data_IF_451844100958
#
_entry.id   IF_451844100958
#
_cell.length_a   1.000
_cell.length_b   1.000
_cell.length_c   1.000
_cell.angle_alpha   90.00
_cell.angle_beta   90.00
_cell.angle_gamma   90.00
#
_symmetry.space_group_name_H-M   'P 1'
#
loop_
_entity.id
_entity.type
_entity.pdbx_description
1 polymer ?
#
# COMPACT_ATOMS: atom_id res chain seq x y z
N UNK A 1 25.63 -10.14 -11.01
CA UNK A 1 24.36 -10.79 -9.69
C UNK A 1 23.92 -8.99 -9.25
N UNK A 2 22.79 -9.29 -9.18
CA UNK A 2 22.25 -7.70 -8.51
C UNK A 2 22.23 -8.43 -7.08
N UNK A 3 22.23 -7.27 -6.74
CA UNK A 3 22.31 -7.74 -5.09
C UNK A 3 20.54 -7.16 -4.62
N UNK A 4 20.05 -7.94 -3.95
CA UNK A 4 18.59 -8.47 -3.71
C UNK A 4 18.33 -8.34 -1.49
N UNK A 5 17.74 -7.86 -1.39
CA UNK A 5 17.44 -8.49 -0.15
C UNK A 5 15.69 -8.06 0.03
N UNK A 6 15.74 -9.36 1.28
CA UNK A 6 14.17 -9.49 1.52
C UNK A 6 13.30 -8.98 2.88
N UNK A 7 14.23 -8.18 3.04
CA UNK A 7 14.23 -7.33 4.93
C UNK A 7 13.85 -8.20 5.67
N UNK A 8 14.13 -9.81 5.78
CA UNK A 8 13.95 -10.43 6.68
C UNK A 8 14.66 -9.89 7.79
N UNK A 9 14.14 -10.00 9.17
CA UNK A 9 15.45 -9.95 10.52
C UNK A 9 16.14 -10.85 10.65
N UNK A 10 17.33 -10.91 10.31
CA UNK A 10 18.51 -12.54 10.50
C UNK A 10 19.12 -12.08 11.25
N UNK A 11 19.27 -12.60 12.56
CA UNK A 11 20.88 -12.48 13.57
C UNK A 11 22.11 -12.43 12.49
N UNK A 12 22.73 -11.65 12.53
CA UNK A 12 24.55 -11.62 12.79
C UNK A 12 24.77 -13.06 12.04
N UNK A 13 25.03 -13.76 12.58
CA UNK A 13 25.51 -14.99 12.76
C UNK A 13 25.01 -16.07 11.94
N UNK A 14 23.92 -16.28 11.20
CA UNK A 14 23.65 -16.67 10.05
C UNK A 14 24.07 -16.84 8.62
N UNK A 15 25.28 -18.24 8.60
CA UNK A 15 25.25 -18.32 7.05
C UNK A 15 24.66 -18.43 5.99
N UNK A 16 24.77 -18.49 5.11
CA UNK A 16 24.09 -18.00 3.83
C UNK A 16 23.54 -19.48 2.89
N UNK A 17 24.47 -20.37 3.79
CA UNK A 17 24.34 -21.65 3.33
C UNK A 17 22.19 -22.53 4.24
N UNK A 18 22.03 -21.62 5.06
CA UNK A 18 20.67 -21.82 6.34
C UNK A 18 19.41 -21.52 4.64
N UNK A 19 19.51 -21.38 3.68
CA UNK A 19 18.64 -20.70 3.01
C UNK A 19 17.32 -21.91 3.02
N UNK A 20 16.81 -21.41 3.50
CA UNK A 20 15.23 -21.94 3.27
C UNK A 20 14.77 -21.30 2.43
N UNK A 21 14.50 -22.06 1.25
CA UNK A 21 14.02 -21.35 0.27
C UNK A 21 12.61 -20.66 1.00
N UNK A 22 12.30 -19.58 1.10
CA UNK A 22 11.41 -19.41 1.38
C UNK A 22 9.87 -19.69 0.38
N UNK A 23 9.66 -20.56 1.43
CA UNK A 23 7.87 -21.31 0.60
C UNK A 23 7.41 -19.78 0.24
N UNK A 24 6.91 -20.18 -1.17
CA UNK A 24 6.28 -19.10 -2.23
C UNK A 24 4.51 -18.80 -1.56
N UNK A 25 5.11 -17.79 -0.36
CA UNK A 25 4.12 -17.44 0.27
C UNK A 25 3.74 -15.84 -0.33
N UNK A 26 2.65 -15.79 -0.87
CA UNK A 26 2.27 -14.55 -1.30
C UNK A 26 2.99 -13.19 -0.20
N UNK A 27 3.55 -12.29 0.21
CA UNK A 27 3.91 -11.49 1.24
C UNK A 27 3.44 -10.52 -0.20
N UNK A 28 2.90 -9.57 1.20
CA UNK A 28 2.10 -8.22 0.73
C UNK A 28 2.79 -7.59 1.76
N UNK A 29 2.81 -6.08 1.34
CA UNK A 29 3.33 -4.83 1.65
C UNK A 29 2.54 -4.26 2.55
N UNK A 30 2.49 -3.29 3.69
CA UNK A 30 2.04 -1.65 3.89
C UNK A 30 3.03 -1.25 4.52
N UNK A 31 2.67 0.20 4.00
CA UNK A 31 4.04 1.20 4.33
C UNK A 31 3.19 2.76 4.43
N UNK A 32 3.39 3.04 5.60
CA UNK A 32 2.65 4.40 6.26
C UNK A 32 3.59 5.83 6.33
N UNK A 33 3.00 6.73 5.81
CA UNK A 33 3.76 7.70 6.41
C UNK A 33 2.69 8.01 7.58
N UNK A 34 4.12 8.31 9.22
CA UNK A 34 2.85 8.66 10.26
C UNK A 34 3.40 9.56 11.37
N UNK A 35 2.37 10.06 11.72
CA UNK A 35 2.45 10.81 13.02
C UNK A 35 1.74 10.75 14.10
N UNK A 36 2.55 10.91 15.29
CA UNK A 36 1.80 10.65 16.45
C UNK A 36 0.10 11.03 17.04
N UNK A 37 0.05 12.37 16.12
CA UNK A 37 -1.19 12.64 16.27
C UNK A 37 -2.39 11.64 15.56
N UNK A 38 -1.87 10.65 14.56
CA UNK A 38 -3.29 9.71 14.18
C UNK A 38 -2.92 8.66 14.76
N UNK A 39 -2.11 8.05 15.64
CA UNK A 39 -1.89 7.00 16.28
C UNK A 39 -2.84 6.21 16.36
N UNK A 40 -4.05 6.52 16.65
CA UNK A 40 -5.08 5.38 16.93
C UNK A 40 -5.86 4.88 15.42
N UNK A 41 -5.82 5.90 14.55
CA UNK A 41 -6.22 5.96 13.52
C UNK A 41 -5.55 4.46 12.96
N UNK A 42 -3.63 4.84 12.93
CA UNK A 42 -2.86 4.06 12.52
C UNK A 42 -2.99 2.64 12.78
N UNK A 43 -2.91 2.40 14.58
CA UNK A 43 -3.51 1.59 14.70
C UNK A 43 -4.40 0.87 14.77
N UNK A 44 -5.84 0.99 14.41
CA UNK A 44 -6.81 0.00 13.39
C UNK A 44 -5.83 -0.37 12.28
N UNK A 45 -5.52 0.52 11.39
CA UNK A 45 -5.19 0.07 10.16
C UNK A 45 -4.17 -0.85 10.16
N UNK A 46 -2.83 -0.72 11.14
CA UNK A 46 -2.26 -1.94 10.83
C UNK A 46 -2.52 -3.32 11.54
N UNK A 47 -3.47 -3.01 12.68
CA UNK A 47 -3.97 -4.32 13.31
C UNK A 47 -5.05 -5.02 12.29
N UNK A 48 -5.76 -4.42 11.25
CA UNK A 48 -6.30 -4.88 9.90
C UNK A 48 -5.45 -5.83 9.21
N UNK A 49 -4.54 -5.08 9.27
CA UNK A 49 -3.31 -5.52 7.64
C UNK A 49 -2.66 -6.75 8.34
N UNK A 50 -2.09 -6.57 9.93
CA UNK A 50 -1.14 -8.02 10.58
C UNK A 50 -2.26 -9.13 11.03
N UNK A 51 -3.48 -8.68 10.81
CA UNK A 51 -4.33 -9.95 10.39
C UNK A 51 -4.66 -10.77 9.13
N UNK A 52 -4.18 -10.11 8.27
CA UNK A 52 -4.56 -10.34 6.62
C UNK A 52 -2.36 -10.64 6.55
N UNK A 53 -1.49 -10.78 7.36
CA UNK A 53 -0.07 -11.48 6.91
C UNK A 53 0.81 -10.58 6.57
N UNK A 54 0.09 -9.11 6.36
CA UNK A 54 1.19 -7.95 5.82
C UNK A 54 2.40 -7.80 6.96
N UNK A 55 3.39 -7.59 6.10
CA UNK A 55 4.90 -6.85 6.67
C UNK A 55 4.04 -5.35 6.69
N UNK A 56 4.76 -4.29 7.83
CA UNK A 56 4.33 -3.16 8.17
C UNK A 56 5.87 -2.53 8.18
N UNK A 57 5.45 -1.55 7.32
CA UNK A 57 6.87 -0.22 7.72
C UNK A 57 5.73 1.13 7.93
N UNK A 58 6.48 1.89 9.03
CA UNK A 58 6.03 3.05 9.43
C UNK A 58 6.88 4.09 9.25
N UNK A 59 6.94 4.99 8.51
CA UNK A 59 7.63 6.34 8.31
C UNK A 59 7.63 7.58 9.11
N UNK A 60 7.93 7.56 10.18
CA UNK A 60 7.38 8.44 11.83
C UNK A 60 8.43 9.94 10.47
N UNK A 61 7.63 10.85 9.95
CA UNK A 61 7.88 12.40 9.87
C UNK A 61 7.88 13.63 10.55
N UNK A 62 7.29 12.88 12.31
CA UNK A 62 7.71 13.64 13.16
C UNK A 62 8.23 13.19 13.89
N UNK A 63 9.19 12.24 13.98
CA UNK A 63 10.00 12.15 15.21
C UNK A 63 9.74 10.95 16.14
N UNK A 64 8.62 10.98 16.37
CA UNK A 64 8.19 10.45 17.52
C UNK A 64 7.97 8.89 17.77
N UNK A 65 9.15 7.97 17.72
CA UNK A 65 9.09 7.01 17.74
C UNK A 65 8.29 6.13 18.97
N UNK A 66 9.09 6.84 20.32
CA UNK A 66 8.90 6.52 21.72
C UNK A 66 7.48 6.13 21.88
N UNK A 67 6.72 6.84 21.55
CA UNK A 67 5.50 7.07 21.79
C UNK A 67 4.83 5.77 20.81
N UNK A 68 5.24 4.90 19.89
CA UNK A 68 4.34 3.78 19.64
C UNK A 68 4.82 2.68 20.43
N UNK A 69 5.78 2.49 20.87
CA UNK A 69 5.82 1.18 21.63
C UNK A 69 4.93 0.71 22.44
N UNK A 70 4.10 1.17 23.12
CA UNK A 70 2.83 1.00 23.83
C UNK A 70 2.10 0.46 23.27
N UNK A 71 1.83 0.11 21.87
CA UNK A 71 0.98 -0.25 20.70
C UNK A 71 1.54 -1.77 20.41
N UNK A 72 0.04 -2.88 20.98
CA UNK A 72 0.40 -4.25 20.24
C UNK A 72 1.58 -4.09 18.79
N UNK A 73 1.02 -2.88 18.25
CA UNK A 73 1.82 -2.88 16.69
C UNK A 73 3.33 -2.46 16.55
N UNK A 74 4.07 -1.73 17.68
CA UNK A 74 5.35 -1.48 17.71
C UNK A 74 6.16 -2.12 17.71
N UNK A 75 6.56 -3.67 17.84
CA UNK A 75 7.37 -4.62 17.89
C UNK A 75 7.16 -5.27 16.46
N UNK A 76 5.92 -5.17 16.23
CA UNK A 76 6.05 -6.13 14.79
C UNK A 76 6.20 -5.21 13.42
N UNK A 77 6.31 -3.99 13.17
CA UNK A 77 6.30 -3.03 12.54
C UNK A 77 7.94 -3.00 12.61
N UNK A 78 8.02 -2.24 10.60
CA UNK A 78 9.45 -1.59 10.92
C UNK A 78 9.07 -0.44 10.68
N UNK A 79 9.94 0.62 11.88
CA UNK A 79 10.10 1.74 12.05
C UNK A 79 11.08 2.52 11.61
N UNK A 80 10.99 3.62 10.62
CA UNK A 80 12.11 4.32 9.90
C UNK A 80 11.46 6.04 9.94
N UNK A 81 12.64 6.83 10.59
CA UNK A 81 12.25 8.50 10.79
C UNK A 81 13.64 8.99 9.79
N UNK A 82 12.56 10.11 9.51
CA UNK A 82 13.14 10.71 8.53
C UNK A 82 12.23 12.33 9.20
N UNK A 83 12.82 13.29 9.53
CA UNK A 83 11.69 14.60 9.85
C UNK A 83 11.48 15.00 8.77
N UNK A 84 9.97 15.50 8.49
CA UNK A 84 9.39 16.72 7.79
C UNK A 84 9.45 16.08 6.58
N UNK A 85 9.56 14.49 5.90
CA UNK A 85 10.04 14.10 5.04
C UNK A 85 8.00 13.47 4.44
N UNK A 86 7.58 13.52 3.57
CA UNK A 86 6.72 13.17 2.27
C UNK A 86 6.61 12.10 2.03
N UNK A 87 5.31 11.59 2.06
CA UNK A 87 4.94 9.75 1.78
C UNK A 87 6.16 9.15 0.30
N UNK A 88 6.39 9.94 -0.53
CA UNK A 88 6.66 9.75 -1.45
C UNK A 88 8.51 9.89 -1.31
N UNK A 89 8.80 10.84 -0.63
CA UNK A 89 10.49 10.66 -0.39
C UNK A 89 10.76 9.63 0.28
N UNK A 90 10.08 8.85 1.37
CA UNK A 90 10.30 7.40 2.15
C UNK A 90 10.19 6.63 1.11
N UNK A 91 9.22 6.31 0.31
CA UNK A 91 8.98 5.18 -0.31
C UNK A 91 10.01 5.16 -2.24
N UNK A 92 10.66 6.85 -2.14
CA UNK A 92 11.55 6.62 -3.09
C UNK A 92 13.15 5.85 -2.02
N UNK A 93 13.11 6.16 -1.36
CA UNK A 93 14.58 5.87 -0.51
C UNK A 93 14.34 4.65 0.58
N UNK A 94 13.40 4.10 0.53
CA UNK A 94 13.03 2.98 1.71
C UNK A 94 12.67 1.97 0.57
N UNK A 95 11.83 2.17 -0.38
CA UNK A 95 11.33 0.89 -0.61
C UNK A 95 12.13 0.34 -2.17
N UNK A 96 12.98 0.99 -2.51
CA UNK A 96 13.91 0.42 -4.00
C UNK A 96 13.35 -0.84 -4.46
N UNK A 97 13.18 -0.88 -6.12
CA UNK A 97 12.93 -2.50 -6.50
C UNK A 97 12.97 -3.76 -5.69
N UNK A 98 14.73 -3.81 -5.53
CA UNK A 98 15.23 -5.35 -5.14
C UNK A 98 14.89 -5.16 -3.69
N UNK A 99 14.78 -4.43 -2.67
CA UNK A 99 14.62 -4.68 -1.57
C UNK A 99 12.78 -4.88 -1.27
N UNK A 100 12.06 -4.54 -1.83
CA UNK A 100 11.01 -4.99 -1.93
C UNK A 100 10.35 -6.29 -3.41
N UNK A 101 11.10 -6.68 -3.51
CA UNK A 101 11.26 -7.54 -4.52
C UNK A 101 10.31 -9.01 -4.30
N UNK A 102 9.94 -8.86 -2.86
CA UNK A 102 9.19 -10.33 -2.31
C UNK A 102 8.07 -10.30 -2.07
N UNK A 103 7.91 -8.45 -2.12
CA UNK A 103 6.16 -8.66 -2.17
C UNK A 103 5.91 -8.55 -3.34
N UNK A 104 4.17 -8.96 -3.57
CA UNK A 104 3.80 -8.80 -4.67
C UNK A 104 2.64 -8.12 -4.91
N UNK A 105 2.23 -7.64 -3.69
CA UNK A 105 1.62 -6.12 -3.79
C UNK A 105 2.07 -5.16 -2.31
N UNK A 106 2.32 -3.88 -2.93
CA UNK A 106 2.67 -2.66 -2.17
C UNK A 106 1.74 -2.35 -2.25
N UNK A 107 1.31 -1.70 -0.97
CA UNK A 107 -0.11 -0.39 -0.51
C UNK A 107 0.77 0.77 0.60
N UNK A 108 0.79 2.46 -0.57
CA UNK A 108 1.48 3.08 0.19
C UNK A 108 -0.44 3.83 0.51
N UNK A 109 -0.46 3.61 2.22
CA UNK A 109 -1.57 3.98 2.75
C UNK A 109 -1.25 5.75 3.35
N UNK A 110 -2.48 6.62 3.21
CA UNK A 110 -2.39 7.65 4.12
C UNK A 110 -2.89 6.98 5.37
N UNK A 111 -2.61 8.03 6.48
CA UNK A 111 -2.10 8.05 7.63
C UNK A 111 -3.67 8.38 8.40
N UNK A 112 -4.39 9.21 7.39
CA UNK A 112 -5.91 9.93 7.61
C UNK A 112 -7.05 8.23 7.24
N UNK A 113 -6.46 7.66 6.71
CA UNK A 113 -7.66 7.13 6.09
C UNK A 113 -7.52 5.42 6.82
N UNK A 114 -8.89 5.34 7.14
CA UNK A 114 -9.82 4.81 7.89
C UNK A 114 -10.26 3.17 7.99
N UNK A 115 -10.18 2.48 7.81
CA UNK A 115 -10.06 1.20 7.61
C UNK A 115 -11.62 0.13 7.96
N UNK A 116 -12.46 0.83 8.43
CA UNK A 116 -13.68 0.12 8.98
C UNK A 116 -14.57 -0.53 8.30
N UNK A 117 -14.09 -0.09 6.90
CA UNK A 117 -15.84 -0.90 5.66
C UNK A 117 -14.02 -1.31 4.38
N UNK A 118 -13.36 -1.54 5.08
CA UNK A 118 -12.25 -1.81 4.05
C UNK A 118 -11.66 -3.86 4.64
N UNK A 119 -11.32 -4.50 3.88
CA UNK A 119 -10.99 -5.57 3.94
C UNK A 119 -10.02 -5.85 3.23
N UNK A 120 -8.18 -5.94 3.16
CA UNK A 120 -7.25 -5.94 2.70
C UNK A 120 -7.30 -7.51 2.08
N UNK A 121 -7.91 -8.71 2.01
CA UNK A 121 -7.75 -9.75 1.30
C UNK A 121 -8.72 -9.53 0.69
N UNK A 122 -10.22 -9.39 0.43
CA UNK A 122 -11.12 -8.81 0.00
C UNK A 122 -10.60 -8.50 -1.55
N UNK A 123 -10.09 -7.01 -1.11
CA UNK A 123 -9.48 -6.13 -1.77
C UNK A 123 -8.36 -6.80 -2.78
N UNK A 124 -7.44 -7.54 -2.68
CA UNK A 124 -6.73 -8.07 -3.12
C UNK A 124 -7.25 -9.40 -4.05
N UNK A 125 -8.12 -9.85 -3.38
CA UNK A 125 -8.87 -11.17 -4.93
C UNK A 125 -9.38 -9.98 -5.81
N UNK A 126 -9.91 -9.09 -5.54
CA UNK A 126 -10.76 -8.16 -6.88
C UNK A 126 -9.38 -7.72 -7.47
N UNK A 127 -7.95 -7.15 -6.82
CA UNK A 127 -7.25 -6.59 -7.67
C UNK A 127 -7.02 -7.67 -8.37
N UNK A 128 -6.52 -8.96 -8.06
CA UNK A 128 -6.24 -10.08 -9.20
C UNK A 128 -6.93 -10.56 -9.79
N UNK A 129 -8.08 -10.32 -9.75
CA UNK A 129 -8.87 -11.48 -10.56
C UNK A 129 -9.12 -10.01 -11.75
N UNK A 130 -9.57 -8.62 -11.52
CA UNK A 130 -8.90 -8.00 -12.64
C UNK A 130 -7.94 -7.64 -13.13
N UNK A 131 -7.00 -8.29 -12.71
CA UNK A 131 -5.77 -7.56 -13.31
C UNK A 131 -5.51 -6.43 -13.35
N UNK A 132 -5.62 -6.05 -12.22
CA UNK A 132 -5.04 -4.32 -12.13
C UNK A 132 -3.40 -4.29 -11.69
N UNK A 133 -2.22 -3.51 -12.09
CA UNK A 133 -0.93 -3.28 -11.92
C UNK A 133 -0.84 -2.43 -11.09
N UNK A 134 -1.94 -1.42 -11.16
CA UNK A 134 -2.18 -0.11 -10.34
C UNK A 134 -3.73 -0.07 -10.00
N UNK A 135 -3.73 0.07 -8.46
CA UNK A 135 -5.16 0.66 -8.20
C UNK A 135 -5.15 1.09 -6.88
N UNK A 136 -6.48 1.50 -6.00
CA UNK A 136 -6.77 2.13 -5.07
C UNK A 136 -8.18 1.71 -4.36
N UNK A 137 -8.17 1.20 -3.30
CA UNK A 137 -9.26 0.73 -2.66
C UNK A 137 -9.99 2.83 -2.62
N UNK A 138 -11.91 1.93 -3.22
CA UNK A 138 -12.58 2.95 -3.19
C UNK A 138 -13.05 3.74 -1.64
N UNK A 139 -13.29 4.91 -1.65
CA UNK A 139 -13.67 5.63 -0.12
C UNK A 139 -14.77 5.70 -0.13
N UNK A 140 -15.04 5.35 1.40
CA UNK A 140 -16.40 5.51 1.87
C UNK A 140 -16.90 6.78 1.78
N UNK A 141 -18.34 6.62 1.04
CA UNK A 141 -19.33 7.83 0.68
C UNK A 141 -19.23 8.67 2.19
N UNK A 142 -19.26 8.79 3.11
CA UNK A 142 -19.25 9.27 4.52
C UNK A 142 -17.54 9.83 4.92
N UNK A 143 -17.07 9.66 3.98
CA UNK A 143 -15.44 10.39 4.40
C UNK A 143 -15.93 11.28 4.02
N UNK A 144 -14.99 12.17 5.07
CA UNK A 144 -14.86 13.77 4.68
C UNK A 144 -13.75 14.13 3.42
N UNK A 145 -12.80 13.26 3.17
CA UNK A 145 -11.74 13.75 1.68
C UNK A 145 -11.87 13.08 0.92
N UNK A 146 -13.12 13.44 -0.08
CA UNK A 146 -13.09 13.06 -1.41
C UNK A 146 -13.58 14.05 -2.13
N UNK A 147 -11.83 13.77 -3.00
CA UNK A 147 -11.90 15.40 -3.79
C UNK A 147 -12.51 14.50 -5.57
N UNK A 148 -12.46 13.46 -5.58
CA UNK A 148 -12.89 12.72 -7.17
C UNK A 148 -13.79 11.76 -6.80
N UNK A 149 -15.21 12.16 -7.54
CA UNK A 149 -16.71 11.37 -7.22
C UNK A 149 -16.48 10.11 -7.82
N UNK A 150 -15.20 9.78 -8.50
CA UNK A 150 -15.05 8.50 -8.91
C UNK A 150 -14.41 7.66 -8.16
N UNK A 151 -13.75 7.67 -7.19
CA UNK A 151 -12.90 7.21 -6.01
C UNK A 151 -14.21 6.60 -4.85
N UNK A 152 -15.10 6.97 -5.08
CA UNK A 152 -16.27 6.84 -4.02
C UNK A 152 -16.95 4.88 -4.20
N UNK A 153 -16.94 4.51 -3.17
CA UNK A 153 -16.93 3.33 -3.29
C UNK A 153 -18.83 3.01 -3.72
N UNK A 154 -18.99 2.60 -4.66
CA UNK A 154 -20.31 2.27 -5.24
C UNK A 154 -20.58 0.05 -4.85
N UNK A 155 -21.87 0.00 -4.60
CA UNK A 155 -22.28 -1.61 -4.54
C UNK A 155 -22.64 -2.04 -5.93
N UNK A 156 -22.91 -1.21 -6.63
CA UNK A 156 -23.09 -1.63 -8.04
C UNK A 156 -22.17 -1.44 -8.80
N UNK A 157 -21.30 -0.39 -8.69
CA UNK A 157 -20.02 -0.87 -10.00
C UNK A 157 -19.18 -1.13 -9.59
N UNK A 158 -18.28 -1.68 -11.08
CA UNK A 158 -17.45 -2.80 -10.72
C UNK A 158 -16.13 -1.70 -10.78
N UNK A 159 -14.83 -2.09 -10.96
CA UNK A 159 -13.37 -1.13 -11.21
C UNK A 159 -13.42 -0.45 -13.04
N UNK A 160 -14.03 -0.68 -13.46
CA UNK A 160 -14.40 -0.16 -15.05
C UNK A 160 -15.97 0.34 -14.84
N UNK A 161 -15.36 1.60 -15.25
CA UNK A 161 -16.68 2.49 -15.71
C UNK A 161 -17.32 2.26 -17.09
N UNK A 162 -18.44 1.77 -17.58
CA UNK A 162 -18.89 1.63 -18.24
C UNK A 162 -20.32 2.99 -18.70
N UNK A 163 -20.31 3.57 -17.57
CA UNK A 163 -21.22 4.78 -18.02
C UNK A 163 -21.15 6.02 -18.75
N UNK A 164 -22.22 6.63 -19.29
CA UNK A 164 -21.62 7.98 -19.86
C UNK A 164 -20.88 8.70 -19.30
N UNK A 165 -19.43 9.49 -19.15
CA UNK A 165 -19.27 10.22 -18.53
C UNK A 165 -18.83 11.76 -19.38
N UNK A 166 -19.43 12.64 -19.39
CA UNK A 166 -19.56 13.72 -20.49
C UNK A 166 -19.80 13.38 -21.99
N UNK A 167 -18.58 13.05 -22.71
CA UNK A 167 -18.69 12.71 -23.75
C UNK A 167 -18.47 11.69 -24.33
N UNK A 168 -18.00 10.48 -23.16
CA UNK A 168 -17.37 9.52 -24.01
C UNK A 168 -18.07 8.25 -23.04
N UNK A 169 -18.59 7.52 -24.16
CA UNK A 169 -19.24 6.51 -23.52
C UNK A 169 -18.04 4.93 -23.67
N UNK A 170 -18.05 4.31 -22.28
CA UNK A 170 -16.89 3.44 -22.40
C UNK A 170 -17.24 2.21 -22.56
N UNK A 171 -16.37 1.51 -23.62
CA UNK A 171 -16.90 0.40 -23.53
C UNK A 171 -15.81 -0.78 -23.33
N UNK A 172 -15.87 -1.92 -23.52
CA UNK A 172 -14.99 -3.10 -23.27
C UNK A 172 -13.42 -2.83 -23.63
N UNK A 173 -13.40 -2.24 -24.83
CA UNK A 173 -12.10 -1.90 -25.29
C UNK A 173 -11.68 -0.66 -25.02
N UNK A 174 -12.38 0.23 -24.62
CA UNK A 174 -11.83 1.40 -23.77
C UNK A 174 -10.65 1.07 -22.72
N UNK A 175 -9.24 1.89 -22.76
CA UNK A 175 -8.54 1.73 -21.58
C UNK A 175 -7.75 3.36 -21.06
N UNK A 176 -8.52 4.22 -21.86
CA UNK A 176 -8.06 5.58 -21.36
C UNK A 176 -9.25 6.14 -20.56
N UNK A 177 -8.69 6.76 -19.11
CA UNK A 177 -9.89 7.69 -18.53
C UNK A 177 -10.89 8.50 -18.80
N UNK A 178 -12.22 8.03 -18.92
CA UNK A 178 -12.95 7.80 -17.32
C UNK A 178 -12.69 6.07 -17.19
N UNK A 179 -12.62 5.55 -18.47
CA UNK A 179 -12.70 4.24 -18.26
C UNK A 179 -12.14 2.76 -17.84
N UNK A 180 -10.51 3.07 -17.38
CA UNK A 180 -10.05 2.14 -16.52
C UNK A 180 -10.06 2.52 -14.61
N UNK A 181 -10.76 3.40 -14.83
CA UNK A 181 -10.62 4.11 -13.06
C UNK A 181 -9.73 5.22 -13.24
N UNK A 182 -9.44 5.33 -12.16
CA UNK A 182 -8.42 6.38 -11.28
C UNK A 182 -8.32 6.09 -10.25
N UNK A 183 -6.75 6.53 -9.86
CA UNK A 183 -5.79 6.20 -8.98
C UNK A 183 -5.47 7.83 -8.06
N UNK A 184 -5.98 8.16 -7.00
CA UNK A 184 -5.97 9.58 -6.61
C UNK A 184 -4.64 10.05 -5.55
N UNK A 185 -3.91 8.76 -5.50
CA UNK A 185 -2.51 8.73 -5.03
C UNK A 185 -2.57 8.47 -3.18
N UNK A 186 -4.06 8.94 -2.46
CA UNK A 186 -4.11 8.54 -1.23
C UNK A 186 -3.21 7.49 -0.69
N UNK A 187 -3.94 5.90 -1.19
CA UNK A 187 -3.69 4.80 -1.31
C UNK A 187 -3.23 3.69 -2.18
N UNK A 188 -2.19 4.45 -2.74
CA UNK A 188 -2.18 3.31 -4.45
C UNK A 188 -1.94 2.51 -3.55
N UNK A 189 -1.98 1.01 -4.41
CA UNK A 189 -1.80 -0.26 -4.35
C UNK A 189 -0.53 -0.46 -5.69
N UNK A 190 0.21 -1.25 -5.95
CA UNK A 190 1.09 -1.32 -6.71
C UNK A 190 1.39 -2.83 -6.51
N UNK A 191 1.40 -3.44 -7.76
CA UNK A 191 2.02 -4.58 -8.08
C UNK A 191 3.47 -4.88 -8.11
N UNK A 192 4.15 -5.75 -7.62
CA UNK A 192 5.52 -5.83 -7.72
C UNK A 192 6.20 -5.40 -9.13
N UNK A 193 5.54 -5.82 -10.33
CA UNK A 193 6.13 -5.52 -11.46
C UNK A 193 5.70 -3.85 -11.93
N UNK A 194 4.26 -3.31 -11.00
CA UNK A 194 3.64 -2.14 -11.53
C UNK A 194 4.87 -1.03 -10.68
N UNK A 195 5.16 -1.41 -9.48
CA UNK A 195 6.50 -0.37 -8.42
C UNK A 195 7.53 -0.29 -8.95
N UNK A 196 8.26 -1.39 -9.51
CA UNK A 196 9.61 -1.29 -10.40
C UNK A 196 9.36 -0.04 -11.38
N UNK A 197 8.28 0.07 -12.61
CA UNK A 197 8.49 1.25 -12.97
C UNK A 197 7.79 2.43 -12.31
N UNK A 198 6.65 2.04 -11.40
CA UNK A 198 6.58 3.63 -10.84
C UNK A 198 7.85 3.83 -10.09
N UNK A 199 8.72 3.43 -9.51
CA UNK A 199 9.72 4.26 -8.83
C UNK A 199 10.63 4.53 -9.47
N UNK A 200 10.83 4.41 -10.78
CA UNK A 200 11.87 5.26 -11.74
C UNK A 200 11.13 6.30 -11.65
N UNK A 201 9.91 6.70 -11.60
CA UNK A 201 9.21 8.11 -12.27
C UNK A 201 8.91 8.88 -11.28
N UNK A 202 9.09 7.95 -9.79
CA UNK A 202 8.81 9.57 -8.56
C UNK A 202 10.09 10.24 -8.28
N UNK A 203 10.09 11.27 -8.16
CA UNK A 203 11.13 11.91 -7.92
C UNK A 203 11.73 12.53 -6.30
#
# INVERSE_FOLDING_TARGET
MQVRSDLEIRPLWMSSSSRQASVNTNKNLLAMPVGIMQKENVDNVVQKFLAANFTIILFHYDGNVDGWWDLDCGDKAIHVVAHNQTKWWFAKRFLHPNVVSIYDYIFLWDEDLGVDHFDPKRYLQIVKTAGLEISQPALDPDSTEIHHKITIRSRTKTWRVYELRGKTKCSKASEGPPCSGFVEGMAPVFTRSAWYCAWHLIQ
#
